data_IF_793285612174
#
_entry.id   IF_793285612174
#
_cell.length_a   1.000
_cell.length_b   1.000
_cell.length_c   1.000
_cell.angle_alpha   90.00
_cell.angle_beta   90.00
_cell.angle_gamma   90.00
#
_symmetry.space_group_name_H-M   'P 1'
#
loop_
_entity.id
_entity.type
_entity.pdbx_description
1 polymer ?
#
# COMPACT_ATOMS: atom_id res chain seq x y z
N UNK A 1 20.43 -3.23 14.90
CA UNK A 1 19.90 -2.03 15.42
C UNK A 1 19.53 -1.34 13.89
N UNK A 2 19.07 -2.09 13.33
CA UNK A 2 18.50 -1.49 11.68
C UNK A 2 17.25 -1.77 11.66
N UNK A 3 16.44 -1.16 11.89
CA UNK A 3 14.78 -1.09 11.73
C UNK A 3 14.12 -1.46 10.54
N UNK A 4 14.75 -0.20 9.59
CA UNK A 4 14.45 -0.49 7.99
C UNK A 4 15.44 -0.95 6.98
N UNK A 5 14.91 -1.30 5.59
CA UNK A 5 15.87 -2.03 4.63
C UNK A 5 16.63 -1.32 4.49
N UNK A 6 17.62 -1.09 3.88
CA UNK A 6 18.39 -0.90 2.99
C UNK A 6 18.46 -0.64 1.07
N UNK A 7 18.46 0.53 0.67
CA UNK A 7 18.66 -0.45 -0.53
C UNK A 7 19.22 -1.06 -1.53
N UNK A 8 20.25 -1.69 -0.65
CA UNK A 8 20.67 -2.92 -1.00
C UNK A 8 19.81 -4.21 -1.41
N UNK A 9 19.24 -3.83 0.32
CA UNK A 9 18.12 -5.19 0.56
C UNK A 9 16.85 -5.06 -0.41
N UNK A 10 16.48 -3.61 -0.76
CA UNK A 10 15.68 -3.27 -1.85
C UNK A 10 15.81 -3.98 -3.12
N UNK A 11 17.35 -3.61 -3.78
CA UNK A 11 17.43 -4.31 -5.43
C UNK A 11 17.40 -5.85 -4.83
N UNK A 12 18.20 -6.65 -3.98
CA UNK A 12 18.37 -7.70 -3.89
C UNK A 12 16.44 -8.64 -3.74
N UNK A 13 16.44 -8.31 -3.09
CA UNK A 13 14.98 -8.71 -2.97
C UNK A 13 14.04 -8.61 -4.56
N UNK A 14 13.96 -7.12 -5.45
CA UNK A 14 13.56 -7.31 -6.06
C UNK A 14 14.30 -8.15 -7.47
N UNK A 15 15.67 -8.53 -7.69
CA UNK A 15 16.16 -9.19 -8.88
C UNK A 15 15.34 -10.32 -8.35
N UNK A 16 15.79 -10.62 -7.22
CA UNK A 16 14.90 -12.13 -6.48
C UNK A 16 13.33 -12.41 -6.65
N UNK A 17 12.71 -11.31 -7.35
CA UNK A 17 10.69 -11.27 -7.94
C UNK A 17 9.97 -11.10 -7.01
N UNK A 18 10.74 -10.05 -5.98
CA UNK A 18 9.63 -9.33 -5.21
C UNK A 18 9.26 -8.00 -5.67
N UNK A 19 7.57 -7.67 -5.51
CA UNK A 19 7.27 -6.96 -5.78
C UNK A 19 7.60 -5.80 -4.94
N UNK A 20 7.53 -4.40 -5.20
CA UNK A 20 7.94 -3.27 -4.62
C UNK A 20 6.55 -2.01 -4.76
N UNK A 21 6.21 -1.63 -4.11
CA UNK A 21 4.86 -0.65 -3.86
C UNK A 21 5.35 0.55 -3.00
N UNK A 22 4.60 2.11 -3.21
CA UNK A 22 4.59 3.27 -2.60
C UNK A 22 4.22 2.92 -0.91
N UNK A 23 4.58 4.00 -0.49
CA UNK A 23 4.25 4.48 1.31
C UNK A 23 4.53 5.38 1.71
N UNK A 24 4.08 6.24 0.70
CA UNK A 24 4.68 7.90 0.73
C UNK A 24 6.28 8.03 1.73
N UNK A 25 6.88 9.58 1.55
CA UNK A 25 8.28 9.91 2.04
C UNK A 25 8.97 9.64 3.49
N UNK A 26 6.94 10.36 3.95
CA UNK A 26 7.54 10.99 5.40
C UNK A 26 6.31 9.72 6.24
N UNK A 27 5.48 9.01 5.54
CA UNK A 27 4.30 7.97 6.65
C UNK A 27 3.04 9.35 6.75
N UNK A 28 2.91 10.46 6.05
CA UNK A 28 1.65 10.90 6.44
C UNK A 28 0.75 10.59 6.66
N UNK A 29 -0.54 10.89 7.29
CA UNK A 29 -1.82 10.46 6.58
C UNK A 29 -2.27 11.69 6.21
N UNK A 30 -2.38 11.30 4.81
CA UNK A 30 -2.44 12.15 3.02
C UNK A 30 -3.76 13.15 3.51
N UNK A 31 -4.70 12.38 3.89
CA UNK A 31 -6.12 13.30 3.84
C UNK A 31 -6.08 14.69 4.75
N UNK A 32 -5.30 14.80 5.65
CA UNK A 32 -5.00 15.41 6.88
C UNK A 32 -4.33 17.10 6.16
N UNK A 33 -3.65 16.67 4.71
CA UNK A 33 -2.77 16.89 4.57
C UNK A 33 -3.01 18.21 3.16
N UNK A 34 -2.74 19.16 2.57
CA UNK A 34 -2.55 20.10 1.23
C UNK A 34 -2.39 19.04 0.03
N UNK A 35 -3.09 19.48 -0.98
CA UNK A 35 -3.07 18.79 -2.33
C UNK A 35 -1.18 18.65 -2.53
N UNK A 36 -0.88 19.81 -2.36
CA UNK A 36 0.85 19.62 -3.08
C UNK A 36 1.64 19.09 -2.05
N UNK A 37 1.22 18.86 -0.59
CA UNK A 37 1.91 17.77 -0.29
C UNK A 37 1.70 16.63 -0.08
N UNK A 38 0.30 16.22 -0.68
CA UNK A 38 0.06 14.34 -0.69
C UNK A 38 0.76 14.53 -2.14
N UNK A 39 0.46 15.18 -3.02
CA UNK A 39 1.41 14.64 -4.52
C UNK A 39 2.59 14.97 -4.28
N UNK A 40 3.64 15.43 -3.66
CA UNK A 40 4.72 15.56 -3.04
C UNK A 40 5.29 13.93 -2.30
N UNK A 41 4.72 13.50 -1.32
CA UNK A 41 4.56 12.33 -0.70
C UNK A 41 4.71 11.19 -1.75
N UNK A 42 3.75 10.88 -2.51
CA UNK A 42 3.23 9.71 -3.50
C UNK A 42 4.14 10.28 -4.72
N UNK A 43 4.69 11.29 -5.29
CA UNK A 43 5.38 11.04 -6.85
C UNK A 43 6.69 10.74 -6.13
N UNK A 44 7.42 11.68 -4.89
CA UNK A 44 8.65 11.22 -4.98
C UNK A 44 9.03 10.60 -4.03
N UNK A 45 7.84 9.39 -3.60
CA UNK A 45 8.44 7.93 -3.11
C UNK A 45 8.51 7.28 -4.22
N UNK A 46 7.71 7.20 -5.48
CA UNK A 46 7.22 6.54 -6.49
C UNK A 46 9.00 6.64 -7.13
N UNK A 47 9.39 7.95 -7.70
CA UNK A 47 10.32 8.43 -8.05
C UNK A 47 12.00 7.59 -7.44
N UNK A 48 12.43 8.16 -5.86
CA UNK A 48 13.10 7.85 -5.29
C UNK A 48 12.80 5.70 -5.20
N UNK A 49 11.82 5.15 -5.21
CA UNK A 49 11.99 3.29 -5.30
C UNK A 49 12.36 3.06 -6.98
N UNK A 50 11.75 3.46 -7.89
CA UNK A 50 11.84 3.39 -9.07
C UNK A 50 12.97 3.70 -9.64
N UNK A 51 14.09 4.81 -8.92
CA UNK A 51 15.37 5.15 -9.20
C UNK A 51 16.05 3.62 -8.53
N UNK A 52 15.40 2.93 -8.10
CA UNK A 52 16.80 2.27 -7.10
C UNK A 52 16.71 0.81 -7.85
N UNK A 53 15.18 0.47 -8.12
CA UNK A 53 15.18 -0.75 -8.88
C UNK A 53 14.89 -1.10 -10.05
N UNK A 54 15.23 0.02 -10.82
CA UNK A 54 15.11 0.49 -12.22
C UNK A 54 13.66 -0.37 -12.94
N UNK A 55 13.17 -0.29 -12.70
CA UNK A 55 11.16 -0.99 -12.63
C UNK A 55 10.29 0.61 -12.23
N UNK A 56 9.05 0.07 -12.87
CA UNK A 56 8.33 1.05 -12.53
C UNK A 56 6.92 0.41 -11.57
N UNK A 57 6.51 0.90 -10.29
CA UNK A 57 5.79 0.34 -9.10
C UNK A 57 4.77 0.30 -9.31
N UNK A 58 3.42 0.37 -9.33
CA UNK A 58 2.09 0.42 -9.68
C UNK A 58 0.82 -0.02 -8.68
N UNK A 59 1.75 -0.64 -7.37
CA UNK A 59 0.62 -0.40 -6.23
C UNK A 59 1.56 0.69 -4.87
N UNK A 60 0.14 0.83 -4.30
CA UNK A 60 0.38 1.77 -3.04
C UNK A 60 -0.74 1.60 -1.99
N UNK A 61 0.40 1.38 -0.87
CA UNK A 61 -0.67 1.13 0.69
C UNK A 61 -0.74 2.89 1.47
N UNK A 62 -2.07 2.83 2.04
CA UNK A 62 -1.90 4.14 2.37
C UNK A 62 -1.58 3.96 3.91
N UNK A 63 -0.85 5.24 4.41
CA UNK A 63 -0.34 5.33 5.72
C UNK A 63 -1.86 5.62 6.99
N UNK A 64 -1.83 4.22 7.66
CA UNK A 64 -2.68 4.12 8.66
C UNK A 64 -3.76 3.27 8.07
N UNK A 65 -4.03 3.41 6.91
CA UNK A 65 -5.03 2.93 6.05
C UNK A 65 -6.61 2.88 6.53
N UNK A 66 -6.88 3.62 7.47
CA UNK A 66 -7.93 4.33 7.98
C UNK A 66 -8.56 4.92 6.34
N UNK A 67 -10.46 4.62 6.52
CA UNK A 67 -11.26 5.53 5.99
C UNK A 67 -11.45 6.88 5.61
N UNK A 68 -10.57 7.34 6.64
CA UNK A 68 -10.27 8.46 6.61
C UNK A 68 -8.79 9.28 6.25
N UNK A 69 -8.07 8.64 5.86
CA UNK A 69 -6.51 8.44 5.72
C UNK A 69 -6.55 8.67 4.57
N UNK A 70 -7.44 8.59 3.30
CA UNK A 70 -7.19 9.37 2.13
C UNK A 70 -8.40 9.54 1.50
N UNK A 71 -8.52 10.32 0.57
CA UNK A 71 -9.72 11.00 0.53
C UNK A 71 -9.76 11.37 -1.62
N UNK A 72 -10.64 11.95 -1.91
CA UNK A 72 -10.29 11.63 -4.26
C UNK A 72 -9.43 12.90 -4.09
N UNK A 73 -8.86 13.58 -3.32
CA UNK A 73 -7.40 14.12 -3.69
C UNK A 73 -6.30 13.15 -3.68
N UNK A 74 -6.04 12.50 -2.33
CA UNK A 74 -5.02 11.45 -2.63
C UNK A 74 -5.45 10.43 -3.49
N UNK A 75 -6.48 10.13 -4.22
CA UNK A 75 -7.09 9.04 -5.40
C UNK A 75 -6.40 10.01 -6.50
N UNK A 76 -6.61 10.80 -7.05
CA UNK A 76 -6.04 11.87 -8.24
C UNK A 76 -4.92 12.15 -7.97
N UNK A 77 -4.06 12.25 -6.95
CA UNK A 77 -2.40 12.52 -7.02
C UNK A 77 -1.93 11.10 -7.47
N UNK A 78 -2.44 9.75 -6.88
CA UNK A 78 -2.11 8.12 -6.95
C UNK A 78 -2.16 8.30 -8.88
N UNK A 79 -3.66 8.54 -9.60
CA UNK A 79 -3.68 8.32 -10.84
C UNK A 79 -2.44 9.06 -11.45
N UNK A 80 -3.08 10.47 -11.30
CA UNK A 80 -1.53 11.21 -11.67
C UNK A 80 -0.10 10.93 -11.72
N UNK A 81 0.01 10.02 -11.03
CA UNK A 81 1.74 9.78 -10.23
C UNK A 81 1.64 8.71 -11.54
N UNK A 82 0.55 8.00 -11.50
CA UNK A 82 0.72 6.49 -12.58
C UNK A 82 0.94 5.21 -11.55
N UNK A 83 0.07 5.06 -10.47
CA UNK A 83 -0.06 3.79 -9.66
C UNK A 83 -1.71 3.75 -10.31
N UNK A 84 -1.51 2.52 -9.91
CA UNK A 84 -3.16 1.23 -10.48
C UNK A 84 -3.87 0.82 -9.34
N UNK A 85 -3.34 0.90 -7.96
CA UNK A 85 -3.80 0.08 -7.06
C UNK A 85 -3.48 0.93 -5.75
N UNK A 86 -4.50 1.01 -4.83
CA UNK A 86 -4.83 1.34 -3.65
C UNK A 86 -5.16 0.88 -2.39
N UNK A 87 -4.05 0.63 -1.59
CA UNK A 87 -4.42 -0.45 -0.47
C UNK A 87 -4.90 0.03 1.30
N UNK A 88 -6.02 -0.05 1.18
CA UNK A 88 -6.70 0.47 2.91
C UNK A 88 -5.93 -0.33 3.75
N UNK A 89 -6.42 -0.29 5.21
CA UNK A 89 -6.03 -1.07 6.48
C UNK A 89 -7.12 -1.63 7.72
N UNK A 90 -8.50 -1.25 7.01
CA UNK A 90 -9.53 -1.21 7.73
C UNK A 90 -10.43 -2.62 7.81
N UNK A 91 -9.63 -3.81 7.43
CA UNK A 91 -10.12 -4.55 7.06
C UNK A 91 -11.37 -4.89 5.35
N UNK A 92 -11.66 -5.97 5.38
CA UNK A 92 -13.21 -6.15 4.30
C UNK A 92 -12.71 -7.45 3.19
N UNK A 93 -13.57 -7.63 2.40
CA UNK A 93 -13.20 -8.22 1.50
C UNK A 93 -13.80 -7.73 -0.03
N UNK A 94 -12.79 -8.03 -0.77
CA UNK A 94 -12.70 -7.51 -2.16
C UNK A 94 -13.25 -8.48 -3.62
N UNK A 95 -14.15 -8.64 -3.87
CA UNK A 95 -14.82 -9.56 -4.96
C UNK A 95 -13.72 -9.61 -5.95
N UNK A 96 -13.36 -10.54 -6.48
CA UNK A 96 -12.48 -10.71 -8.66
C UNK A 96 -13.70 -10.15 -8.91
N UNK A 97 -13.03 -8.57 -10.23
CA UNK A 97 -13.87 -8.41 -11.29
C UNK A 97 -14.73 -7.04 -10.23
N UNK A 98 -15.17 -6.90 -9.07
CA UNK A 98 -15.97 -5.16 -8.66
C UNK A 98 -15.13 -4.85 -7.64
N UNK A 99 -14.12 -4.52 -7.73
CA UNK A 99 -13.79 -3.82 -6.76
C UNK A 99 -13.04 -2.36 -7.28
N UNK A 100 -12.96 -1.44 -6.05
CA UNK A 100 -12.39 0.19 -6.26
C UNK A 100 -11.15 -0.29 -6.10
N UNK A 101 -10.49 0.45 -7.44
CA UNK A 101 -8.55 0.08 -7.40
C UNK A 101 -8.13 0.98 -6.77
N UNK A 102 -9.05 2.24 -5.97
CA UNK A 102 -7.99 3.04 -5.23
C UNK A 102 -8.68 2.51 -3.48
N UNK A 103 -9.29 1.68 -3.16
CA UNK A 103 -9.72 1.18 -2.13
C UNK A 103 -9.95 -0.12 -1.78
N UNK A 104 -8.56 -1.22 -2.31
CA UNK A 104 -8.56 -2.27 -1.95
C UNK A 104 -8.17 -2.80 -0.56
N UNK A 105 -9.32 -3.51 0.26
CA UNK A 105 -8.89 -3.71 1.70
C UNK A 105 -8.10 -5.28 2.14
N UNK A 106 -7.52 -4.93 2.83
CA UNK A 106 -6.55 -5.73 3.74
C UNK A 106 -6.99 -6.70 4.96
N UNK A 107 -6.76 -7.14 5.24
CA UNK A 107 -6.54 -8.53 6.01
C UNK A 107 -5.31 -8.08 7.50
N UNK A 108 -5.84 -7.44 8.45
CA UNK A 108 -4.55 -7.80 9.01
C UNK A 108 -4.27 -9.10 10.00
N UNK A 109 -2.51 -9.49 9.56
CA UNK A 109 -1.94 -10.50 9.99
C UNK A 109 -0.96 -9.98 10.99
N UNK A 110 -1.49 -10.75 12.57
CA UNK A 110 -0.67 -9.88 14.03
C UNK A 110 -0.21 -11.17 14.60
N UNK A 111 1.03 -11.02 15.34
CA UNK A 111 2.03 -12.23 15.52
C UNK A 111 0.98 -13.22 16.64
N UNK A 112 -0.13 -12.81 17.32
CA UNK A 112 -1.45 -13.43 18.43
C UNK A 112 -2.45 -14.37 17.90
N UNK A 113 -2.19 -13.86 16.04
CA UNK A 113 -3.14 -14.88 15.35
C UNK A 113 -3.69 -16.42 15.63
N UNK A 114 -4.30 -17.10 16.10
CA UNK A 114 -4.29 -18.65 15.88
C UNK A 114 -4.68 -19.31 14.54
N UNK A 115 -3.76 -19.98 14.26
CA UNK A 115 -3.57 -20.32 13.08
C UNK A 115 -4.94 -20.93 12.35
N UNK A 116 -5.82 -21.36 13.05
CA UNK A 116 -7.27 -21.73 12.43
C UNK A 116 -7.72 -20.12 12.03
N UNK A 117 -7.42 -19.56 12.66
CA UNK A 117 -8.36 -17.48 12.20
C UNK A 117 -7.66 -17.25 11.19
N UNK A 118 -6.03 -17.42 11.07
CA UNK A 118 -5.74 -17.10 9.22
C UNK A 118 -6.36 -18.11 8.43
N UNK A 119 -6.35 -19.60 8.78
CA UNK A 119 -6.73 -20.43 7.38
C UNK A 119 -8.58 -20.02 7.77
N UNK A 120 -9.07 -19.40 8.17
CA UNK A 120 -10.74 -19.12 7.87
C UNK A 120 -10.48 -18.19 7.27
N UNK A 121 -9.67 -16.78 7.69
CA UNK A 121 -9.53 -15.57 6.95
C UNK A 121 -9.25 -15.86 5.42
N UNK A 122 -8.46 -16.94 4.83
CA UNK A 122 -8.00 -17.14 3.61
C UNK A 122 -8.65 -18.34 2.71
N UNK A 123 -9.85 -18.71 3.75
CA UNK A 123 -10.95 -19.55 3.14
C UNK A 123 -12.11 -19.13 2.50
N UNK A 124 -12.55 -18.22 3.87
CA UNK A 124 -14.01 -17.85 3.62
C UNK A 124 -13.68 -16.51 3.33
N UNK A 125 -12.91 -15.44 2.76
CA UNK A 125 -13.03 -14.01 3.21
C UNK A 125 -14.35 -13.38 3.21
N UNK A 126 -15.43 -13.46 2.50
CA UNK A 126 -16.50 -12.72 3.12
C UNK A 126 -17.23 -13.09 4.20
N UNK A 127 -16.67 -13.85 5.07
CA UNK A 127 -17.16 -14.25 6.71
C UNK A 127 -16.44 -13.76 7.42
N UNK A 128 -14.94 -13.81 7.25
CA UNK A 128 -14.15 -14.05 8.45
C UNK A 128 -13.00 -12.19 8.22
N UNK A 129 -13.44 -11.49 7.16
CA UNK A 129 -12.57 -10.38 6.49
C UNK A 129 -13.71 -8.87 6.70
#
# INVERSE_FOLDING_TARGET
DQVWMTWDMVREMHEAGMDFGGHTVNHPILANHPIEQQRFEIEHCKQRIEAEIEDSISAFSYPVGGKDCFDQRTRDCLAQAGYRWGFSYYGGFSPLGTHDNWDIPRIAVESEEPAALFRSSVSIPQVFC
#
